data_IF_580196131795
#
_entry.id   IF_580196131795
#
_cell.length_a   1.000
_cell.length_b   1.000
_cell.length_c   1.000
_cell.angle_alpha   90.00
_cell.angle_beta   90.00
_cell.angle_gamma   90.00
#
_symmetry.space_group_name_H-M   'P 1'
#
loop_
_entity.id
_entity.type
_entity.pdbx_description
1 polymer ?
#
# COMPACT_ATOMS: atom_id res chain seq x y z
N UNK A 1 10.52 -74.90 -23.07
CA UNK A 1 11.65 -74.48 -22.43
C UNK A 1 11.08 -72.90 -22.79
N UNK A 2 11.60 -71.92 -21.86
CA UNK A 2 11.26 -70.86 -20.73
C UNK A 2 11.18 -69.87 -21.77
N UNK A 3 10.15 -69.36 -21.72
CA UNK A 3 9.46 -67.73 -21.60
C UNK A 3 9.51 -66.92 -20.41
N UNK A 4 10.39 -66.20 -19.90
CA UNK A 4 10.30 -65.43 -18.64
C UNK A 4 9.36 -64.22 -18.57
N UNK A 5 8.54 -64.31 -17.30
CA UNK A 5 7.93 -63.49 -17.10
C UNK A 5 8.37 -61.95 -16.42
N UNK A 6 8.52 -60.98 -16.93
CA UNK A 6 8.52 -59.45 -16.43
C UNK A 6 7.28 -58.70 -15.67
N UNK A 7 7.08 -59.09 -14.54
CA UNK A 7 6.42 -57.89 -13.51
C UNK A 7 6.57 -57.05 -13.63
N UNK A 8 5.36 -56.04 -13.95
CA UNK A 8 5.71 -54.35 -13.93
C UNK A 8 4.34 -53.92 -12.90
N UNK A 9 4.95 -53.70 -11.70
CA UNK A 9 4.33 -53.37 -10.65
C UNK A 9 3.84 -52.19 -10.90
N UNK A 10 2.26 -52.28 -11.04
CA UNK A 10 1.65 -50.83 -10.68
C UNK A 10 1.79 -50.66 -9.23
N UNK A 11 2.50 -49.19 -8.53
CA UNK A 11 2.48 -48.83 -7.68
C UNK A 11 1.41 -47.93 -7.19
N UNK A 12 0.17 -47.73 -7.26
CA UNK A 12 -1.33 -46.97 -7.29
C UNK A 12 -0.87 -46.18 -5.48
N UNK A 13 0.03 -44.74 -5.91
CA UNK A 13 -0.02 -44.46 -4.86
C UNK A 13 -0.98 -43.35 -4.43
N UNK A 14 -2.37 -43.98 -3.95
CA UNK A 14 -3.17 -43.08 -2.96
C UNK A 14 -2.55 -42.13 -2.29
N UNK A 15 -2.32 -41.43 -2.29
CA UNK A 15 -2.12 -40.11 -1.34
C UNK A 15 -3.46 -39.61 -0.32
N UNK A 16 -3.45 -40.51 0.24
CA UNK A 16 -4.60 -40.03 1.32
C UNK A 16 -4.35 -38.00 1.86
N UNK A 17 -4.91 -37.76 1.03
CA UNK A 17 -4.41 -36.09 1.69
C UNK A 17 -5.31 -36.09 2.75
N UNK A 18 -5.02 -36.54 3.79
CA UNK A 18 -5.90 -36.62 5.17
C UNK A 18 -4.85 -35.65 6.09
N UNK A 19 -4.98 -34.80 6.30
CA UNK A 19 -4.84 -33.38 7.29
C UNK A 19 -3.38 -33.94 7.93
N UNK A 20 -2.83 -32.83 7.61
CA UNK A 20 -1.68 -33.04 9.16
C UNK A 20 -2.42 -30.99 9.41
N UNK A 21 -3.49 -30.60 10.18
CA UNK A 21 -3.45 -30.10 10.60
C UNK A 21 -3.38 -30.06 12.02
N UNK A 22 -2.00 -29.76 11.87
CA UNK A 22 -1.31 -29.53 13.28
C UNK A 22 -2.58 -29.06 14.50
N UNK A 23 -3.08 -29.25 15.64
CA UNK A 23 -3.97 -28.85 16.53
C UNK A 23 -2.96 -27.53 16.86
N UNK A 24 -2.38 -26.57 16.70
CA UNK A 24 -2.36 -25.34 17.49
C UNK A 24 -3.26 -25.26 17.85
N UNK A 25 -3.76 -24.19 18.71
CA UNK A 25 -5.16 -23.43 19.81
C UNK A 25 -6.10 -22.99 18.19
N UNK A 26 -7.12 -23.14 18.34
CA UNK A 26 -8.18 -22.41 17.42
C UNK A 26 -8.29 -21.03 18.39
N UNK A 27 -7.42 -20.20 18.02
CA UNK A 27 -7.77 -18.44 17.93
C UNK A 27 -8.68 -18.52 16.70
N UNK A 28 -9.98 -19.02 16.49
CA UNK A 28 -10.53 -18.81 15.70
C UNK A 28 -10.50 -16.69 15.70
N UNK A 29 -10.41 -16.42 14.30
CA UNK A 29 -10.39 -15.10 13.91
C UNK A 29 -12.07 -14.53 13.51
N UNK A 30 -12.16 -13.57 14.68
CA UNK A 30 -13.33 -12.95 14.92
C UNK A 30 -13.44 -11.55 14.69
N UNK A 31 -14.75 -11.19 13.42
CA UNK A 31 -15.49 -9.42 13.70
C UNK A 31 -15.40 -8.82 15.07
N UNK A 32 -14.50 -7.40 15.18
CA UNK A 32 -14.18 -6.77 16.34
C UNK A 32 -13.08 -7.21 17.42
N UNK A 33 -11.89 -8.65 16.73
CA UNK A 33 -11.34 -8.61 17.49
C UNK A 33 -9.85 -7.48 17.61
N UNK A 34 -9.12 -7.46 18.73
CA UNK A 34 -8.48 -5.91 18.50
C UNK A 34 -7.82 -6.60 19.13
N UNK A 35 -5.95 -6.96 19.13
CA UNK A 35 -5.53 -7.76 20.25
C UNK A 35 -4.71 -7.32 21.08
N UNK A 36 -4.04 -6.11 20.75
CA UNK A 36 -3.39 -5.31 21.61
C UNK A 36 -3.77 -3.64 20.54
N UNK A 37 -2.83 -2.73 21.46
CA UNK A 37 -2.98 -1.21 20.52
C UNK A 37 -1.60 -0.58 21.26
N UNK A 38 -0.76 -1.02 20.02
CA UNK A 38 0.89 -0.67 19.90
C UNK A 38 0.59 1.20 20.02
N UNK A 39 2.10 1.55 20.70
CA UNK A 39 2.60 2.44 20.98
C UNK A 39 3.15 3.15 19.93
N UNK A 40 3.19 4.58 19.60
CA UNK A 40 3.53 5.51 18.59
C UNK A 40 5.24 5.35 18.94
N UNK A 41 6.04 5.76 17.91
CA UNK A 41 7.10 5.35 17.68
C UNK A 41 7.71 6.85 18.01
N UNK A 42 7.37 7.76 18.66
CA UNK A 42 7.66 8.77 18.78
C UNK A 42 9.19 9.14 19.30
N UNK A 43 9.43 8.36 20.34
CA UNK A 43 10.48 8.48 21.28
C UNK A 43 12.20 7.87 20.53
N UNK A 44 11.92 7.13 19.91
CA UNK A 44 13.01 6.41 19.04
C UNK A 44 13.21 6.97 17.91
N UNK A 45 12.14 7.88 16.74
CA UNK A 45 12.43 8.28 16.05
C UNK A 45 12.96 9.64 16.33
N UNK A 46 12.94 10.49 17.44
CA UNK A 46 13.13 11.76 17.97
C UNK A 46 14.90 11.42 18.51
N UNK A 47 14.78 10.22 19.10
CA UNK A 47 16.72 9.68 19.83
C UNK A 47 17.25 9.47 18.21
N UNK A 48 16.70 8.63 17.22
CA UNK A 48 17.35 8.88 16.13
C UNK A 48 17.82 9.79 15.20
N UNK A 49 16.87 11.14 14.99
CA UNK A 49 17.00 12.16 14.24
C UNK A 49 18.20 13.01 14.94
N UNK A 50 18.03 12.94 16.09
CA UNK A 50 18.65 13.81 17.03
C UNK A 50 20.31 13.67 17.16
N UNK A 51 20.69 12.48 16.90
CA UNK A 51 21.88 11.90 16.64
C UNK A 51 22.53 11.57 14.90
N UNK A 52 21.47 11.76 14.17
CA UNK A 52 22.03 12.29 13.42
C UNK A 52 23.04 13.77 12.82
N UNK A 53 23.90 13.65 12.23
CA UNK A 53 25.39 14.20 11.89
C UNK A 53 24.31 15.64 10.61
N UNK A 54 24.45 16.74 10.79
CA UNK A 54 24.09 17.68 10.11
C UNK A 54 24.06 17.00 8.42
N UNK A 55 25.35 16.54 7.84
CA UNK A 55 25.22 16.20 6.70
C UNK A 55 24.71 15.00 6.19
N UNK A 56 23.85 14.44 7.25
CA UNK A 56 22.87 13.25 6.83
C UNK A 56 21.97 13.61 6.94
N UNK A 57 21.58 14.31 8.01
CA UNK A 57 20.23 15.18 8.40
C UNK A 57 19.70 16.03 6.89
N UNK A 58 20.45 16.61 5.99
CA UNK A 58 19.98 17.50 5.44
C UNK A 58 20.33 16.93 3.93
N UNK A 59 20.86 15.86 4.07
CA UNK A 59 21.45 15.01 2.73
C UNK A 59 20.39 14.20 1.83
N UNK A 60 20.32 14.39 0.56
CA UNK A 60 19.33 14.08 -0.09
C UNK A 60 19.94 12.33 -0.37
N UNK A 61 18.94 10.94 -0.15
CA UNK A 61 19.00 9.75 0.04
C UNK A 61 19.43 9.21 -2.25
N UNK A 62 19.35 8.40 -2.00
CA UNK A 62 19.61 7.79 -3.11
C UNK A 62 18.55 8.17 -4.56
N UNK A 63 17.42 8.69 -3.85
CA UNK A 63 16.30 8.76 -4.55
C UNK A 63 16.12 10.71 -4.62
N UNK A 64 17.33 11.16 -4.03
CA UNK A 64 17.12 12.77 -4.50
C UNK A 64 16.19 13.36 -3.29
N UNK A 65 15.76 12.66 -2.04
CA UNK A 65 15.03 12.78 -1.30
C UNK A 65 15.41 13.52 0.14
N UNK A 66 15.28 14.52 1.03
CA UNK A 66 15.17 14.90 2.08
C UNK A 66 14.51 14.81 3.22
N UNK A 67 14.66 13.81 4.16
CA UNK A 67 13.72 13.70 5.00
C UNK A 67 13.69 14.07 5.97
N UNK A 68 13.03 15.53 6.78
CA UNK A 68 13.07 16.53 7.82
C UNK A 68 11.89 16.09 8.79
N UNK A 69 11.48 14.65 8.62
CA UNK A 69 10.37 14.45 9.53
C UNK A 69 11.22 14.38 10.84
N UNK A 70 10.11 14.86 12.19
CA UNK A 70 10.44 15.03 13.25
C UNK A 70 12.06 15.65 13.53
N UNK A 71 12.45 16.63 12.93
CA UNK A 71 13.49 17.54 12.37
C UNK A 71 12.97 18.62 13.23
N UNK A 72 14.03 19.46 13.95
CA UNK A 72 14.27 20.64 14.36
C UNK A 72 15.12 21.24 12.95
N UNK A 73 14.63 22.42 12.52
CA UNK A 73 14.98 22.49 10.86
C UNK A 73 15.94 24.07 11.32
N UNK A 74 17.34 24.31 10.19
CA UNK A 74 18.09 25.07 10.86
C UNK A 74 17.75 25.79 9.89
N UNK A 75 17.39 27.52 9.68
CA UNK A 75 17.11 28.73 8.77
C UNK A 75 18.56 28.09 7.88
N UNK A 76 19.83 28.14 8.30
CA UNK A 76 20.96 28.15 7.52
C UNK A 76 21.04 27.23 6.36
N UNK A 77 20.80 25.94 6.55
CA UNK A 77 20.59 24.73 5.90
C UNK A 77 19.15 24.54 5.19
N UNK A 78 18.48 25.19 5.22
CA UNK A 78 16.87 25.16 4.60
C UNK A 78 17.06 26.25 3.47
N UNK A 79 18.17 27.51 3.60
CA UNK A 79 18.40 28.52 2.40
C UNK A 79 19.67 27.99 1.54
N UNK A 80 20.07 26.86 1.37
CA UNK A 80 20.97 26.32 0.86
C UNK A 80 20.12 25.56 -0.35
N UNK A 81 19.16 24.83 0.26
CA UNK A 81 17.81 24.66 -0.68
C UNK A 81 17.53 25.00 -2.09
N UNK A 82 17.23 24.50 -2.88
CA UNK A 82 16.58 24.89 -4.36
C UNK A 82 15.54 24.72 -4.31
N UNK A 83 14.67 25.87 -4.52
CA UNK A 83 12.93 25.61 -4.18
C UNK A 83 12.46 24.24 -5.11
N UNK A 84 12.99 23.68 -5.60
CA UNK A 84 12.58 22.40 -6.42
C UNK A 84 12.85 21.45 -5.22
N UNK A 85 14.03 20.96 -4.46
CA UNK A 85 14.19 20.48 -3.55
C UNK A 85 13.23 20.28 -2.28
N UNK A 86 12.82 21.77 -1.96
CA UNK A 86 12.08 22.25 -1.13
C UNK A 86 10.60 21.74 -1.43
N UNK A 87 10.22 21.92 -2.94
CA UNK A 87 8.48 21.67 -3.11
C UNK A 87 8.69 20.19 -3.26
N UNK A 88 9.53 19.28 -4.22
CA UNK A 88 9.36 18.37 -4.90
C UNK A 88 10.30 16.89 -4.51
N UNK A 89 10.94 17.30 -3.41
CA UNK A 89 11.83 16.50 -2.85
C UNK A 89 12.05 16.53 -1.51
N UNK A 90 11.13 16.58 -0.59
CA UNK A 90 11.41 16.48 0.56
C UNK A 90 9.99 15.90 1.27
N UNK A 91 10.23 14.59 2.33
CA UNK A 91 9.33 14.49 3.44
C UNK A 91 10.05 14.91 4.84
N UNK A 92 8.58 15.17 5.27
CA UNK A 92 8.11 15.93 6.73
C UNK A 92 7.04 15.66 7.43
N UNK A 93 7.11 16.24 8.71
CA UNK A 93 5.83 15.70 9.37
C UNK A 93 5.24 16.64 10.29
N UNK A 94 4.13 17.00 10.79
CA UNK A 94 3.43 17.64 11.78
C UNK A 94 4.24 17.98 12.96
N UNK A 95 5.30 17.18 13.15
CA UNK A 95 6.33 17.35 14.25
C UNK A 95 7.83 18.19 13.58
N UNK A 96 8.19 18.76 12.31
CA UNK A 96 8.84 18.91 11.81
C UNK A 96 8.82 20.53 12.60
N UNK A 97 9.90 21.20 13.33
CA UNK A 97 9.96 22.23 13.64
C UNK A 97 10.59 23.36 12.69
N UNK A 98 9.75 24.01 11.92
CA UNK A 98 10.36 25.03 10.90
C UNK A 98 10.70 26.38 11.57
N UNK A 99 12.11 27.02 10.90
CA UNK A 99 12.49 28.19 11.42
C UNK A 99 11.01 29.14 11.00
N UNK A 100 11.13 29.91 12.00
CA UNK A 100 10.63 31.42 11.58
C UNK A 100 10.18 31.58 10.52
N UNK A 101 11.55 31.96 9.81
CA UNK A 101 11.31 32.45 8.15
C UNK A 101 11.65 31.52 7.56
N UNK A 102 10.66 31.11 6.43
CA UNK A 102 10.84 30.25 5.52
C UNK A 102 11.19 30.63 3.90
N UNK A 103 12.08 30.16 3.18
CA UNK A 103 12.50 30.21 1.85
C UNK A 103 11.05 30.59 1.17
N UNK A 104 11.15 31.95 0.26
CA UNK A 104 10.05 32.44 -0.53
C UNK A 104 9.51 31.29 -1.48
N UNK A 105 7.89 31.14 -1.71
CA UNK A 105 7.64 29.87 -2.43
C UNK A 105 7.50 28.91 -1.96
N UNK A 106 7.89 28.29 -0.76
CA UNK A 106 7.87 27.05 0.11
C UNK A 106 6.98 27.26 1.23
N UNK A 107 5.55 26.13 1.11
CA UNK A 107 4.54 26.58 2.36
C UNK A 107 4.69 24.97 2.39
N UNK A 108 5.24 24.71 3.17
CA UNK A 108 5.14 22.82 3.98
C UNK A 108 3.45 22.59 4.21
N UNK A 109 2.82 23.54 5.23
CA UNK A 109 1.76 23.50 5.70
C UNK A 109 0.54 23.30 4.30
N UNK A 110 0.62 24.46 3.29
CA UNK A 110 0.31 23.97 2.05
C UNK A 110 -0.03 22.74 1.24
N UNK A 111 1.49 22.41 1.58
CA UNK A 111 1.48 20.95 1.10
C UNK A 111 1.29 19.45 1.57
N UNK A 112 1.09 19.63 2.90
CA UNK A 112 0.37 18.81 3.92
C UNK A 112 -0.70 18.80 3.25
N UNK A 113 -1.44 20.36 3.49
CA UNK A 113 -3.07 20.12 3.02
C UNK A 113 -3.34 19.72 1.99
N UNK A 114 -2.71 20.35 0.67
CA UNK A 114 -3.10 19.58 -0.51
C UNK A 114 -2.71 17.85 -0.18
N UNK A 115 -1.98 17.36 0.15
CA UNK A 115 -1.76 16.26 0.63
C UNK A 115 -2.69 15.52 0.83
N UNK A 116 -3.23 15.92 1.76
CA UNK A 116 -4.90 15.32 2.25
C UNK A 116 -5.95 14.97 1.33
N UNK A 117 -5.89 16.04 0.19
CA UNK A 117 -7.21 16.67 -0.30
C UNK A 117 -7.01 14.81 -1.40
N UNK A 118 -8.25 14.66 -1.87
CA UNK A 118 -9.36 13.53 -2.74
C UNK A 118 -8.51 13.81 -4.26
N UNK A 119 -7.23 13.46 -4.38
CA UNK A 119 -6.94 13.35 -5.85
C UNK A 119 -7.70 13.13 -6.93
N UNK A 120 -7.41 13.83 -8.09
CA UNK A 120 -8.11 13.33 -9.34
C UNK A 120 -9.77 13.08 -9.41
N UNK A 121 -10.26 14.09 -8.47
CA UNK A 121 -12.19 14.13 -8.55
C UNK A 121 -12.84 12.98 -7.40
N UNK A 122 -11.71 12.48 -7.09
CA UNK A 122 -12.33 11.21 -5.44
C UNK A 122 -13.48 11.98 -5.11
N UNK A 123 -13.27 13.58 -4.66
CA UNK A 123 -14.26 13.58 -3.55
C UNK A 123 -15.57 13.51 -4.26
N UNK A 124 -15.68 14.01 -5.71
CA UNK A 124 -17.00 13.78 -6.16
C UNK A 124 -17.60 12.52 -6.11
N UNK A 125 -16.79 11.52 -6.31
CA UNK A 125 -17.06 10.29 -6.05
C UNK A 125 -17.41 9.87 -4.68
N UNK A 126 -17.05 10.56 -3.30
CA UNK A 126 -17.45 10.18 -2.26
C UNK A 126 -18.98 11.00 -2.10
N UNK A 127 -19.07 12.11 -2.57
CA UNK A 127 -20.12 13.30 -2.46
C UNK A 127 -21.47 12.27 -3.46
N UNK A 128 -21.13 11.60 -4.20
CA UNK A 128 -22.09 10.61 -5.10
C UNK A 128 -22.62 9.16 -4.15
N UNK A 129 -22.15 9.11 -2.65
CA UNK A 129 -22.37 7.94 -1.83
C UNK A 129 -21.54 7.26 -2.24
N UNK A 130 -20.32 6.63 -2.76
CA UNK A 130 -19.49 5.47 -2.96
C UNK A 130 -18.06 5.70 -2.43
N UNK A 131 -18.04 5.36 -1.23
CA UNK A 131 -16.92 5.89 -0.18
C UNK A 131 -16.24 4.41 0.42
N UNK A 132 -16.82 3.39 -0.25
CA UNK A 132 -16.13 1.81 0.76
C UNK A 132 -16.92 1.12 1.49
N UNK A 133 -18.54 2.16 1.95
CA UNK A 133 -19.17 1.15 2.90
C UNK A 133 -19.62 0.10 2.28
N UNK A 134 -19.88 -0.58 3.35
CA UNK A 134 -20.37 -1.89 3.34
C UNK A 134 -19.44 -3.20 2.43
N UNK A 135 -18.11 -2.46 2.33
CA UNK A 135 -16.87 -3.77 1.60
C UNK A 135 -15.87 -3.67 2.73
N UNK A 136 -15.40 -4.68 2.80
CA UNK A 136 -14.43 -4.99 3.42
C UNK A 136 -12.54 -5.04 2.55
N UNK A 137 -11.40 -4.41 3.00
CA UNK A 137 -10.72 -4.40 2.65
C UNK A 137 -9.63 -4.97 3.85
N UNK A 138 -8.53 -6.12 3.70
CA UNK A 138 -7.71 -6.77 4.68
C UNK A 138 -6.25 -6.28 4.44
N UNK A 139 -5.67 -5.94 5.03
CA UNK A 139 -3.85 -5.67 4.91
C UNK A 139 -3.49 -6.77 5.47
N UNK A 140 -1.96 -6.94 4.88
CA UNK A 140 -0.91 -7.91 5.95
C UNK A 140 0.20 -6.64 5.25
N UNK A 141 0.77 -6.34 6.45
CA UNK A 141 1.52 -5.41 6.39
C UNK A 141 2.57 -5.35 7.97
N UNK A 142 3.23 -4.54 8.52
CA UNK A 142 4.50 -4.20 9.98
C UNK A 142 3.44 -3.94 11.01
N UNK A 143 3.47 -3.89 11.87
CA UNK A 143 2.74 -2.52 12.99
C UNK A 143 1.86 -2.16 12.84
N UNK A 144 0.42 -2.06 13.25
CA UNK A 144 -0.16 -0.61 13.49
C UNK A 144 -0.37 0.05 14.66
N UNK A 145 -0.88 1.69 14.39
CA UNK A 145 -0.79 2.71 14.95
C UNK A 145 -2.25 2.17 15.22
N UNK A 146 -3.14 1.83 16.00
CA UNK A 146 -5.01 0.67 16.22
C UNK A 146 -5.46 2.16 16.08
N UNK A 147 -5.33 3.60 17.37
CA UNK A 147 -5.85 4.59 17.86
C UNK A 147 -5.79 5.52 16.76
N UNK A 148 -5.17 5.40 15.89
CA UNK A 148 -5.20 7.05 14.92
C UNK A 148 -6.30 7.14 14.49
N UNK A 149 -6.62 8.27 14.42
CA UNK A 149 -8.42 9.00 14.09
C UNK A 149 -8.83 8.62 12.59
N UNK A 150 -7.50 8.63 11.57
CA UNK A 150 -7.71 8.32 10.48
C UNK A 150 -8.37 6.65 10.16
N UNK A 151 -7.91 6.23 11.33
CA UNK A 151 -8.27 4.56 11.28
C UNK A 151 -9.30 3.93 12.07
N UNK A 152 -8.64 4.00 13.44
CA UNK A 152 -9.97 3.56 14.85
C UNK A 152 -11.60 3.20 14.31
N UNK A 153 -11.83 3.86 13.42
CA UNK A 153 -13.36 3.78 13.40
C UNK A 153 -13.54 2.72 12.26
N UNK A 154 -12.60 2.28 11.23
CA UNK A 154 -12.94 1.58 10.39
C UNK A 154 -12.53 0.28 10.56
N UNK A 155 -11.37 0.16 11.53
CA UNK A 155 -10.58 -1.11 12.35
C UNK A 155 -11.57 -1.98 12.53
N UNK A 156 -11.99 -3.23 12.16
CA UNK A 156 -12.73 -4.09 12.32
C UNK A 156 -12.15 -5.45 13.24
N UNK A 157 -10.90 -5.54 12.56
CA UNK A 157 -9.96 -6.85 13.31
C UNK A 157 -8.71 -6.56 12.85
N UNK A 158 -7.52 -7.07 14.02
CA UNK A 158 -6.18 -6.76 14.50
C UNK A 158 -5.47 -7.73 15.25
N UNK A 159 -4.56 -8.23 14.62
CA UNK A 159 -3.99 -9.31 15.10
C UNK A 159 -2.11 -9.08 14.44
N UNK A 160 -1.49 -9.28 15.60
CA UNK A 160 -0.16 -9.12 15.27
C UNK A 160 0.77 -10.20 15.98
N UNK A 161 1.69 -10.58 14.48
CA UNK A 161 2.87 -11.56 14.71
C UNK A 161 4.00 -10.81 14.19
N UNK A 162 4.03 -9.87 13.93
CA UNK A 162 5.33 -8.96 13.74
C UNK A 162 6.18 -8.71 15.28
N UNK A 163 7.30 -9.17 14.80
CA UNK A 163 8.39 -9.28 16.02
C UNK A 163 8.64 -7.71 16.63
N UNK A 164 8.05 -6.41 16.31
CA UNK A 164 7.93 -4.72 16.94
C UNK A 164 6.61 -5.20 17.14
N UNK A 165 5.27 -6.32 17.64
CA UNK A 165 4.62 -6.10 17.38
C UNK A 165 3.61 -5.11 18.55
N UNK A 166 4.65 -4.38 19.42
CA UNK A 166 4.03 -3.10 20.81
C UNK A 166 3.93 -1.64 20.22
N UNK A 167 5.09 -1.75 18.80
CA UNK A 167 5.59 -0.24 18.51
C UNK A 167 5.07 -0.50 16.79
N UNK A 168 4.55 1.10 17.25
CA UNK A 168 3.95 1.22 15.44
C UNK A 168 4.77 1.07 14.47
N UNK A 169 4.54 0.64 13.47
CA UNK A 169 5.65 0.68 11.98
C UNK A 169 5.30 2.18 11.15
N UNK A 170 6.33 3.18 10.83
CA UNK A 170 5.64 3.30 9.70
C UNK A 170 4.76 2.98 8.09
N UNK A 171 5.31 2.27 7.64
CA UNK A 171 4.72 1.56 6.71
C UNK A 171 3.31 0.48 6.58
N UNK A 172 2.99 0.08 7.74
CA UNK A 172 1.74 -0.57 8.06
C UNK A 172 0.76 1.05 8.43
N UNK A 173 1.15 1.92 9.03
CA UNK A 173 0.30 3.50 9.19
C UNK A 173 0.20 3.38 7.85
N UNK A 174 0.72 4.44 7.45
CA UNK A 174 0.70 4.77 5.78
C UNK A 174 0.09 3.70 5.22
N UNK A 175 -0.21 2.44 4.57
CA UNK A 175 -0.65 1.85 3.40
C UNK A 175 -2.03 1.62 4.72
N UNK A 176 -2.14 1.97 5.64
CA UNK A 176 -3.86 1.54 5.82
C UNK A 176 -4.64 2.94 6.02
N UNK A 177 -3.62 3.72 5.97
CA UNK A 177 -4.16 5.23 5.96
C UNK A 177 -4.68 5.82 4.59
N UNK A 178 -3.95 4.91 3.97
CA UNK A 178 -4.30 5.28 2.04
C UNK A 178 -4.91 4.48 1.96
N UNK A 179 -5.53 3.65 2.35
CA UNK A 179 -6.93 2.72 1.73
C UNK A 179 -8.13 3.23 2.16
N UNK A 180 -7.90 3.12 3.82
CA UNK A 180 -9.06 3.99 4.40
C UNK A 180 -9.14 4.88 5.66
N UNK A 181 -8.05 5.43 5.34
CA UNK A 181 -8.18 7.04 6.14
C UNK A 181 -9.45 8.15 6.15
N UNK A 182 -9.70 8.01 6.61
CA UNK A 182 -10.98 8.82 6.90
C UNK A 182 -10.97 10.39 5.90
N UNK A 183 -10.16 11.22 6.10
CA UNK A 183 -9.79 12.31 5.58
C UNK A 183 -8.67 12.09 4.55
N UNK A 184 -8.23 11.21 4.68
CA UNK A 184 -6.74 11.00 3.89
C UNK A 184 -6.87 9.91 2.53
N UNK A 185 -7.78 8.95 2.83
CA UNK A 185 -7.54 7.54 2.10
C UNK A 185 -8.74 7.28 1.16
N UNK A 186 -8.80 5.91 0.32
CA UNK A 186 -9.67 6.11 -1.33
C UNK A 186 -10.51 6.22 -0.24
N UNK A 187 -11.17 4.91 0.12
CA UNK A 187 -12.74 4.38 0.85
C UNK A 187 -12.48 4.44 2.42
N UNK A 188 -12.76 5.94 2.32
CA UNK A 188 -12.40 6.11 3.97
C UNK A 188 -13.84 5.81 4.86
N UNK A 189 -15.34 4.73 4.45
CA UNK A 189 -15.51 3.96 5.03
C UNK A 189 -15.62 2.42 4.71
N UNK A 190 -14.75 2.00 4.28
CA UNK A 190 -14.67 0.19 4.02
C UNK A 190 -14.30 0.01 5.71
N UNK A 191 -14.48 -1.09 5.83
CA UNK A 191 -13.88 -1.68 6.99
C UNK A 191 -12.54 -2.38 6.67
N UNK A 192 -11.70 -2.26 7.55
CA UNK A 192 -10.20 -2.11 7.87
C UNK A 192 -10.22 -3.90 8.80
N UNK A 193 -9.23 -4.97 8.18
CA UNK A 193 -9.16 -6.06 8.70
C UNK A 193 -7.53 -6.49 8.49
N UNK A 194 -6.80 -5.68 9.69
CA UNK A 194 -5.09 -5.28 9.84
C UNK A 194 -4.77 -7.28 10.41
N UNK A 195 -3.84 -7.43 9.80
CA UNK A 195 -2.36 -8.49 10.48
C UNK A 195 -1.18 -7.75 10.23
N UNK A 196 -0.58 -7.74 11.24
CA UNK A 196 0.88 -7.26 11.52
C UNK A 196 1.60 -8.14 11.23
N UNK A 197 2.23 -8.87 10.55
CA UNK A 197 3.10 -9.47 9.90
C UNK A 197 4.82 -8.72 8.94
N UNK A 198 5.79 -9.65 8.99
CA UNK A 198 6.90 -8.99 8.70
C UNK A 198 7.59 -10.28 7.96
N UNK A 199 7.78 -10.14 6.87
CA UNK A 199 8.05 -11.08 5.26
C UNK A 199 9.55 -10.53 5.54
N UNK A 200 10.09 -10.09 5.93
CA UNK A 200 11.71 -9.45 5.54
C UNK A 200 12.25 -9.59 7.29
N UNK A 201 13.36 -10.14 7.71
CA UNK A 201 13.92 -10.24 8.91
C UNK A 201 15.18 -9.45 8.63
N UNK A 202 15.68 -8.56 9.05
CA UNK A 202 16.65 -7.23 9.13
C UNK A 202 18.02 -7.90 9.41
N UNK A 203 17.86 -9.03 10.79
CA UNK A 203 18.99 -9.67 11.30
C UNK A 203 19.66 -10.52 10.33
N UNK A 204 18.62 -11.50 9.99
CA UNK A 204 19.16 -12.90 8.71
C UNK A 204 19.45 -12.18 7.57
N UNK A 205 18.63 -11.03 6.92
CA UNK A 205 18.40 -10.57 5.71
C UNK A 205 17.81 -11.45 4.96
N UNK A 206 16.63 -12.69 5.20
CA UNK A 206 16.14 -13.72 4.64
C UNK A 206 14.41 -12.99 4.67
N UNK A 207 14.35 -13.58 2.96
CA UNK A 207 12.50 -13.07 3.13
C UNK A 207 11.79 -14.35 3.39
N UNK A 208 10.48 -14.66 4.24
CA UNK A 208 9.92 -15.92 4.63
C UNK A 208 8.45 -15.25 4.18
N UNK A 209 7.53 -15.98 3.11
CA UNK A 209 6.05 -15.82 2.62
C UNK A 209 5.37 -16.74 3.49
N UNK A 210 5.71 -17.27 4.50
CA UNK A 210 5.00 -18.78 4.59
C UNK A 210 3.68 -18.52 5.46
N UNK A 211 4.06 -17.51 6.59
CA UNK A 211 3.01 -16.78 7.56
C UNK A 211 2.23 -16.00 6.93
N UNK A 212 2.56 -15.18 6.05
CA UNK A 212 1.64 -14.52 4.94
C UNK A 212 0.96 -15.00 4.06
N UNK A 213 0.53 -16.41 3.47
CA UNK A 213 0.38 -17.50 3.18
C UNK A 213 -0.48 -18.03 3.92
N UNK A 214 -0.01 -18.18 5.10
CA UNK A 214 -1.16 -18.69 6.39
C UNK A 214 -2.08 -17.68 6.68
N UNK A 215 -1.93 -16.42 6.85
CA UNK A 215 -2.65 -15.08 7.10
C UNK A 215 -3.65 -14.98 6.05
N UNK A 216 -3.64 -15.13 4.63
CA UNK A 216 -4.27 -15.13 3.67
C UNK A 216 -5.73 -16.10 3.80
N UNK A 217 -5.07 -17.47 4.15
CA UNK A 217 -6.44 -18.37 4.52
C UNK A 217 -6.65 -18.19 5.60
N UNK A 218 -6.65 -17.44 6.82
CA UNK A 218 -7.22 -17.23 7.80
C UNK A 218 -8.22 -16.23 7.88
N UNK A 219 -7.44 -15.23 6.78
CA UNK A 219 -8.76 -14.33 6.29
C UNK A 219 -10.27 -14.81 5.41
N UNK A 220 -9.55 -15.62 4.73
CA UNK A 220 -10.42 -16.50 3.79
C UNK A 220 -11.51 -17.15 4.88
N UNK A 221 -11.30 -17.42 5.99
CA UNK A 221 -12.25 -18.61 7.04
C UNK A 221 -12.91 -17.47 7.84
N UNK A 222 -12.04 -15.81 7.93
CA UNK A 222 -12.54 -14.77 8.69
C UNK A 222 -13.84 -14.26 7.81
N UNK A 223 -13.80 -14.03 6.66
CA UNK A 223 -14.59 -13.80 5.76
C UNK A 223 -15.91 -14.57 5.23
N UNK A 224 -16.19 -15.60 5.66
CA UNK A 224 -16.92 -16.55 5.70
C UNK A 224 -18.27 -16.38 6.73
N UNK A 225 -17.38 -15.66 7.98
CA UNK A 225 -18.53 -14.93 8.93
C UNK A 225 -18.84 -13.57 8.83
N UNK A 226 -18.41 -12.84 7.95
CA UNK A 226 -18.34 -11.39 7.97
C UNK A 226 -19.72 -10.73 7.16
N UNK A 227 -20.48 -10.21 7.58
CA UNK A 227 -21.70 -9.29 7.46
C UNK A 227 -21.30 -8.65 5.77
N UNK A 228 -20.28 -7.29 5.94
CA UNK A 228 -19.64 -7.05 4.89
C UNK A 228 -18.12 -7.60 4.54
N UNK A 229 -18.09 -8.32 3.09
CA UNK A 229 -17.38 -8.99 2.76
C UNK A 229 -15.85 -8.69 2.17
N UNK A 230 -15.22 -9.22 2.37
CA UNK A 230 -13.51 -8.81 2.65
C UNK A 230 -13.41 -8.95 0.87
N UNK A 231 -13.21 -7.88 0.03
CA UNK A 231 -12.92 -8.29 -1.54
C UNK A 231 -11.41 -8.38 -2.18
N UNK A 232 -10.55 -7.57 -1.08
CA UNK A 232 -9.36 -7.44 -1.30
C UNK A 232 -8.93 -7.32 -0.28
N UNK A 233 -7.41 -8.17 -0.35
CA UNK A 233 -6.02 -8.06 0.41
C UNK A 233 -5.05 -7.14 -0.24
N UNK A 234 -5.03 -6.07 0.63
CA UNK A 234 -3.60 -5.50 0.10
C UNK A 234 -2.30 -5.83 0.66
N UNK A 235 -1.41 -6.48 0.14
CA UNK A 235 -0.36 -6.94 0.44
C UNK A 235 0.78 -6.22 -0.01
N UNK A 236 1.29 -4.92 0.90
CA UNK A 236 2.52 -4.08 0.03
C UNK A 236 3.94 -4.64 0.46
N UNK A 237 4.00 -6.24 0.07
CA UNK A 237 5.45 -6.29 -0.10
C UNK A 237 5.41 -8.17 -0.86
N UNK A 238 6.65 -8.33 -1.18
CA UNK A 238 6.72 -9.51 -2.19
C UNK A 238 8.10 -9.71 -2.63
N UNK A 239 8.73 -9.80 -3.69
CA UNK A 239 9.23 -10.34 -4.44
C UNK A 239 9.27 -9.76 -6.05
N UNK A 240 10.86 -9.68 -6.36
CA UNK A 240 11.42 -9.18 -8.16
C UNK A 240 10.97 -10.75 -8.18
N UNK A 241 11.70 -11.67 -8.21
CA UNK A 241 11.77 -13.12 -8.25
C UNK A 241 12.10 -14.09 -6.98
N UNK A 242 11.21 -15.42 -7.83
CA UNK A 242 11.19 -16.42 -6.56
C UNK A 242 12.62 -16.57 -6.62
N UNK A 243 13.25 -16.48 -7.46
CA UNK A 243 14.68 -17.36 -6.87
C UNK A 243 15.77 -16.14 -6.22
N UNK A 244 16.35 -16.20 -5.29
CA UNK A 244 17.75 -15.67 -5.16
C UNK A 244 18.62 -15.82 -5.33
N UNK A 245 19.61 -14.95 -5.26
CA UNK A 245 21.01 -14.65 -6.15
C UNK A 245 21.44 -15.94 -6.27
N UNK A 246 21.82 -16.88 -5.32
CA UNK A 246 21.76 -17.93 -5.08
C UNK A 246 20.96 -18.90 -5.99
N UNK A 247 20.61 -18.49 -6.28
CA UNK A 247 19.30 -19.34 -7.21
C UNK A 247 18.48 -20.73 -6.09
N UNK A 248 18.08 -20.21 -5.07
CA UNK A 248 17.34 -21.06 -4.16
C UNK A 248 15.74 -20.26 -4.29
N UNK A 249 14.83 -20.83 -4.05
CA UNK A 249 13.39 -20.74 -4.16
C UNK A 249 13.38 -19.61 -3.18
N UNK A 250 13.02 -18.24 -2.76
CA UNK A 250 12.84 -17.92 -1.37
C UNK A 250 11.21 -18.66 -0.82
N UNK A 251 11.81 -18.89 0.47
CA UNK A 251 11.06 -19.05 1.53
C UNK A 251 9.47 -19.01 1.72
N UNK A 252 8.73 -19.96 1.49
CA UNK A 252 6.73 -18.99 1.74
C UNK A 252 6.71 -19.24 0.19
N UNK A 253 7.38 -18.46 -0.73
CA UNK A 253 6.72 -18.01 -1.97
C UNK A 253 5.80 -19.23 -2.89
N UNK A 254 6.00 -20.43 -2.63
CA UNK A 254 5.45 -21.07 -3.50
C UNK A 254 3.45 -21.31 -2.71
N UNK A 255 3.91 -21.08 -1.17
CA UNK A 255 2.24 -21.55 -0.41
C UNK A 255 2.04 -20.10 -0.34
N UNK A 256 2.64 -19.04 -0.58
CA UNK A 256 2.37 -17.58 -1.31
C UNK A 256 0.88 -17.79 -2.30
N UNK A 257 1.97 -18.22 -3.48
CA UNK A 257 1.22 -17.95 -4.45
C UNK A 257 -0.40 -19.02 -4.51
N UNK A 258 -0.43 -19.97 -3.71
CA UNK A 258 -1.32 -21.26 -3.85
C UNK A 258 -2.23 -20.50 -2.87
N UNK A 259 -2.00 -19.59 -1.75
CA UNK A 259 -2.99 -18.87 -0.73
C UNK A 259 -3.54 -17.77 -2.22
N UNK A 260 -3.18 -16.95 -2.52
CA UNK A 260 -3.36 -15.83 -3.96
C UNK A 260 -4.52 -16.65 -4.33
N UNK A 261 -4.35 -17.79 -5.36
CA UNK A 261 -5.50 -18.70 -6.17
C UNK A 261 -6.13 -19.10 -5.40
N UNK A 262 -6.49 -19.59 -3.82
CA UNK A 262 -7.62 -19.95 -3.12
C UNK A 262 -8.15 -18.51 -2.34
N UNK A 263 -7.66 -17.39 -2.77
CA UNK A 263 -8.52 -16.09 -2.14
C UNK A 263 -9.15 -15.36 -3.49
N UNK A 264 -8.82 -16.16 -4.29
CA UNK A 264 -9.57 -15.74 -5.96
C UNK A 264 -10.63 -16.29 -6.00
N UNK A 265 -10.48 -17.73 -5.51
CA UNK A 265 -11.75 -18.70 -5.62
C UNK A 265 -12.86 -18.15 -4.76
N UNK A 266 -12.44 -17.51 -3.22
CA UNK A 266 -13.50 -17.38 -2.88
C UNK A 266 -13.89 -15.63 -3.44
N UNK A 267 -13.09 -15.14 -4.39
CA UNK A 267 -13.96 -13.73 -4.89
C UNK A 267 -13.33 -12.68 -3.90
N UNK A 268 -12.42 -12.77 -3.53
CA UNK A 268 -11.34 -12.22 -2.65
C UNK A 268 -9.84 -12.07 -3.85
N UNK A 269 -9.71 -10.51 -4.32
CA UNK A 269 -8.29 -10.19 -5.07
C UNK A 269 -6.95 -10.07 -4.03
N UNK A 270 -5.64 -10.46 -4.13
CA UNK A 270 -4.99 -10.19 -3.16
C UNK A 270 -3.82 -9.45 -4.61
N UNK A 271 -3.52 -8.04 -3.79
CA UNK A 271 -2.69 -7.23 -4.68
C UNK A 271 -1.41 -7.34 -3.69
N UNK A 272 -0.23 -7.84 -4.24
CA UNK A 272 0.93 -7.87 -3.67
C UNK A 272 2.03 -7.60 -5.07
N UNK A 273 3.20 -7.56 -4.30
CA UNK A 273 4.24 -6.95 -5.03
C UNK A 273 5.05 -8.40 -5.60
N UNK A 274 4.64 -8.86 -6.43
CA UNK A 274 5.49 -10.61 -7.25
C UNK A 274 4.67 -10.62 -8.81
N UNK A 275 5.65 -11.08 -9.15
CA UNK A 275 5.98 -11.17 -10.80
C UNK A 275 4.54 -11.45 -11.47
N UNK A 276 4.05 -11.46 -12.26
CA UNK A 276 2.59 -11.20 -12.95
C UNK A 276 1.22 -10.71 -11.79
N UNK A 277 1.19 -9.98 -10.63
CA UNK A 277 -0.01 -10.26 -10.06
C UNK A 277 -0.54 -8.81 -10.67
N UNK A 278 -1.73 -8.59 -10.95
CA UNK A 278 -2.43 -7.35 -11.52
C UNK A 278 -1.87 -5.89 -10.52
N UNK A 279 -0.98 -6.08 -9.99
CA UNK A 279 -1.07 -4.87 -9.24
C UNK A 279 0.34 -4.02 -9.92
N UNK A 280 0.90 -4.77 -11.05
CA UNK A 280 2.06 -4.50 -10.97
C UNK A 280 1.44 -3.44 -12.71
N UNK A 281 0.74 -3.48 -13.11
CA UNK A 281 -0.02 -2.56 -14.45
C UNK A 281 -0.01 -1.40 -14.15
N UNK A 282 0.15 -1.41 -12.11
CA UNK A 282 0.15 0.58 -12.16
C UNK A 282 1.08 1.09 -11.45
N UNK A 283 1.63 2.34 -11.92
CA UNK A 283 2.71 3.00 -11.50
C UNK A 283 2.19 4.56 -10.51
N UNK A 284 3.38 4.74 -9.93
CA UNK A 284 3.11 5.80 -8.93
C UNK A 284 3.26 7.22 -10.03
N UNK A 285 2.68 8.29 -9.82
CA UNK A 285 2.24 9.31 -10.70
C UNK A 285 2.71 10.56 -9.44
N UNK A 286 3.04 11.60 -9.96
CA UNK A 286 3.91 12.87 -9.33
C UNK A 286 2.55 14.13 -9.65
N UNK A 287 2.65 15.24 -9.38
CA UNK A 287 2.28 16.23 -9.35
C UNK A 287 3.38 17.33 -9.28
N UNK A 288 2.58 18.77 -10.22
CA UNK A 288 3.17 19.98 -9.97
C UNK A 288 2.84 20.65 -8.43
N UNK A 289 3.68 20.94 -7.69
CA UNK A 289 3.38 21.47 -6.13
C UNK A 289 2.87 22.71 -6.17
N UNK A 290 1.37 22.43 -5.44
CA UNK A 290 0.77 24.17 -5.39
C UNK A 290 -0.25 24.65 -6.88
N UNK A 291 -0.22 23.32 -7.31
CA UNK A 291 -1.21 23.04 -8.46
C UNK A 291 -2.51 22.65 -8.68
N UNK A 292 -3.78 22.82 -8.94
CA UNK A 292 -4.84 22.15 -9.08
C UNK A 292 -4.52 20.47 -8.77
N UNK A 293 -4.98 19.38 -7.40
CA UNK A 293 -5.08 18.31 -7.30
C UNK A 293 -6.23 17.78 -7.91
N UNK A 294 -7.25 18.49 -9.12
CA UNK A 294 -8.26 17.93 -9.61
C UNK A 294 -7.98 17.99 -10.81
N UNK A 295 -6.79 18.84 -11.49
CA UNK A 295 -6.68 18.49 -13.00
C UNK A 295 -5.44 17.85 -12.98
N UNK A 296 -5.97 16.70 -13.88
CA UNK A 296 -5.34 15.39 -14.52
C UNK A 296 -3.35 16.17 -15.18
N UNK A 297 -4.05 17.69 -15.61
CA UNK A 297 -2.94 18.19 -16.33
C UNK A 297 -1.69 18.53 -15.67
N UNK A 298 -1.66 18.64 -14.33
CA UNK A 298 -0.93 18.40 -12.95
C UNK A 298 0.07 17.77 -12.52
N UNK A 299 0.08 16.50 -13.54
CA UNK A 299 0.52 15.34 -13.18
C UNK A 299 1.23 14.83 -13.98
N UNK A 300 2.03 14.11 -13.27
CA UNK A 300 3.43 13.18 -14.68
C UNK A 300 3.77 12.15 -13.73
N UNK A 301 4.26 11.35 -14.74
CA UNK A 301 5.10 10.02 -14.33
C UNK A 301 6.44 10.68 -12.92
N UNK A 302 5.99 9.66 -12.00
CA UNK A 302 7.67 10.45 -11.59
C UNK A 302 9.40 9.92 -12.02
N UNK A 303 8.70 9.18 -12.50
CA UNK A 303 10.23 8.29 -13.57
C UNK A 303 10.04 8.22 -14.76
N UNK A 304 10.14 9.18 -15.47
CA UNK A 304 10.21 8.62 -17.34
C UNK A 304 10.83 7.08 -17.61
N UNK A 305 9.79 6.43 -18.01
CA UNK A 305 10.00 5.39 -18.51
C UNK A 305 9.66 4.70 -19.58
N UNK A 306 9.81 3.64 -20.46
CA UNK A 306 9.55 2.78 -21.11
C UNK A 306 8.32 1.86 -20.78
N UNK A 307 7.29 2.41 -19.94
CA UNK A 307 6.71 2.15 -18.99
C UNK A 307 5.80 0.93 -20.45
N UNK A 308 5.09 -0.22 -20.46
CA UNK A 308 4.25 -0.85 -21.06
C UNK A 308 2.66 -0.18 -21.61
N UNK A 309 2.27 0.46 -23.14
CA UNK A 309 1.30 0.59 -23.31
C UNK A 309 -0.58 0.63 -22.12
N UNK A 310 -0.39 -0.34 -21.59
CA UNK A 310 -1.33 -0.86 -21.11
C UNK A 310 -0.69 -0.37 -19.32
N UNK A 311 0.16 0.68 -19.09
CA UNK A 311 0.21 1.17 -17.70
C UNK A 311 -0.68 2.00 -17.39
N UNK A 312 -1.85 1.74 -16.17
CA UNK A 312 -2.27 2.83 -15.37
C UNK A 312 -1.53 3.48 -14.10
N UNK A 313 -1.47 5.05 -14.13
CA UNK A 313 -1.02 5.84 -13.57
C UNK A 313 -2.03 6.42 -12.02
N UNK A 314 -1.75 6.11 -11.01
CA UNK A 314 -2.16 6.45 -9.75
C UNK A 314 -1.17 7.61 -8.66
N UNK A 315 -2.50 8.60 -8.08
CA UNK A 315 -1.46 9.84 -7.58
C UNK A 315 -0.71 9.23 -6.37
N UNK A 316 0.20 8.94 -5.80
CA UNK A 316 0.35 8.36 -4.70
C UNK A 316 1.98 8.91 -4.30
N UNK A 317 2.04 9.90 -5.04
CA UNK A 317 3.46 11.07 -4.43
C UNK A 317 2.89 12.18 -4.19
N UNK A 318 3.45 12.66 -3.56
CA UNK A 318 3.14 14.25 -2.55
C UNK A 318 2.02 14.28 -1.81
N UNK A 319 1.68 12.89 -1.00
CA UNK A 319 0.93 12.65 -0.21
C UNK A 319 0.65 12.69 1.17
N UNK A 320 -0.22 13.19 1.86
CA UNK A 320 -0.16 13.04 3.08
C UNK A 320 -0.80 11.60 3.84
N UNK A 321 -0.38 10.92 4.62
CA UNK A 321 -0.72 9.73 5.25
C UNK A 321 -0.74 10.37 7.12
N UNK A 322 -1.26 8.64 7.48
CA UNK A 322 -1.47 8.54 8.93
C UNK A 322 0.34 8.65 9.26
N UNK A 323 0.48 9.58 9.92
CA UNK A 323 1.47 9.61 11.35
C UNK A 323 1.71 8.38 12.39
N UNK A 324 2.59 7.39 11.87
CA UNK A 324 2.82 6.75 13.16
C UNK A 324 3.58 7.12 14.59
N UNK A 325 3.65 8.45 14.63
CA UNK A 325 4.47 9.23 15.84
C UNK A 325 3.28 9.65 16.75
N UNK A 326 1.73 9.63 16.33
CA UNK A 326 0.62 10.20 17.41
C UNK A 326 -0.78 9.51 16.90
N UNK A 327 -1.41 9.79 17.86
CA UNK A 327 -2.80 9.45 16.86
C UNK A 327 -3.43 10.46 16.59
N UNK A 328 -2.68 11.78 16.04
CA UNK A 328 -3.62 12.92 15.80
C UNK A 328 -2.32 13.46 14.81
N UNK A 329 -1.40 13.05 14.10
CA UNK A 329 -0.04 13.24 13.52
C UNK A 329 0.30 13.25 12.15
N UNK A 330 0.31 13.84 11.21
CA UNK A 330 0.75 13.21 9.81
C UNK A 330 1.68 13.53 9.21
N UNK A 331 2.39 12.83 8.36
CA UNK A 331 3.77 13.05 7.37
C UNK A 331 3.12 13.18 6.16
N UNK A 332 4.12 13.90 5.67
CA UNK A 332 4.09 14.38 4.10
C UNK A 332 4.97 13.39 3.13
N UNK A 333 5.01 12.74 2.07
CA UNK A 333 5.97 12.25 1.33
C UNK A 333 5.97 12.97 0.39
N UNK A 334 7.09 12.73 -0.56
CA UNK A 334 7.11 13.65 -1.73
C UNK A 334 6.79 12.67 -2.81
N UNK A 335 7.37 11.13 -2.23
CA UNK A 335 7.25 10.26 -3.28
C UNK A 335 6.68 8.77 -2.15
N UNK A 336 5.60 7.90 -3.03
CA UNK A 336 5.06 6.98 -2.06
C UNK A 336 5.19 5.89 -2.24
N UNK A 337 6.42 5.25 -3.42
CA UNK A 337 6.97 3.86 -3.60
C UNK A 337 6.22 3.59 -4.51
N UNK A 338 6.31 2.50 -4.85
CA UNK A 338 5.57 1.26 -5.04
C UNK A 338 4.52 0.57 -4.33
N UNK A 339 5.08 0.33 -2.81
CA UNK A 339 3.93 0.22 -1.66
C UNK A 339 2.40 0.46 -1.73
N UNK A 340 2.83 2.20 -1.71
CA UNK A 340 1.83 3.11 -1.82
C UNK A 340 0.64 2.83 -3.07
N UNK A 341 0.86 2.84 -4.01
CA UNK A 341 0.13 1.72 -5.07
C UNK A 341 -1.08 0.55 -4.97
N UNK A 342 -0.36 -0.28 -4.00
CA UNK A 342 -1.28 -1.19 -3.89
C UNK A 342 -2.50 -0.82 -2.68
N UNK A 343 -2.15 0.07 -1.56
CA UNK A 343 -3.69 0.02 -0.75
C UNK A 343 -4.02 1.18 -1.54
N UNK A 344 -3.82 2.33 -2.28
CA UNK A 344 -4.70 3.12 -3.29
C UNK A 344 -5.23 2.28 -4.37
N UNK A 345 -4.90 1.18 -4.82
CA UNK A 345 -5.80 0.58 -5.85
C UNK A 345 -6.95 -0.29 -5.08
N UNK A 346 -6.57 -1.26 -3.50
CA UNK A 346 -7.15 -2.05 -2.67
C UNK A 346 -8.55 -0.80 -2.43
N UNK A 347 -8.35 0.12 -2.11
CA UNK A 347 -9.09 1.23 -2.02
C UNK A 347 -10.32 1.67 -3.15
N UNK A 348 -9.56 1.98 -4.46
CA UNK A 348 -10.43 2.15 -5.33
C UNK A 348 -11.24 0.86 -6.49
N UNK A 349 -10.52 -0.24 -5.94
CA UNK A 349 -11.57 -1.15 -6.16
C UNK A 349 -12.67 -1.87 -5.30
N UNK A 350 -12.49 -1.39 -3.80
CA UNK A 350 -13.02 -1.33 -2.71
C UNK A 350 -14.46 -0.17 -3.07
N UNK A 351 -14.28 0.90 -3.93
CA UNK A 351 -15.53 1.99 -4.00
C UNK A 351 -15.77 1.12 -5.44
N UNK A 352 -15.32 0.40 -6.26
CA UNK A 352 -16.05 -0.34 -7.16
C UNK A 352 -17.05 -1.54 -7.15
N UNK A 353 -16.16 -2.33 -6.24
CA UNK A 353 -17.33 -3.05 -5.49
C UNK A 353 -18.64 -2.99 -4.88
N UNK A 354 -18.84 -1.51 -4.21
CA UNK A 354 -19.58 -0.66 -3.75
C UNK A 354 -20.43 -0.48 -4.79
N UNK A 355 -20.31 0.10 -5.78
CA UNK A 355 -21.30 0.03 -6.81
C UNK A 355 -21.48 -0.90 -7.99
N UNK A 356 -20.54 -2.24 -7.66
CA UNK A 356 -21.41 -2.99 -8.19
C UNK A 356 -20.54 -4.45 -7.19
N UNK A 357 -21.33 -4.93 -6.65
CA UNK A 357 -20.74 -6.06 -5.52
C UNK A 357 -20.58 -7.16 -6.41
N UNK A 358 -20.65 -7.42 -7.61
CA UNK A 358 -20.24 -8.63 -8.51
C UNK A 358 -19.34 -8.67 -9.06
N UNK A 359 -18.56 -7.27 -9.71
CA UNK A 359 -17.21 -7.09 -10.52
C UNK A 359 -16.42 -7.87 -9.84
N UNK A 360 -15.77 -8.48 -10.59
CA UNK A 360 -14.40 -9.28 -10.08
C UNK A 360 -13.50 -7.85 -10.65
N UNK A 361 -12.19 -8.22 -10.51
CA UNK A 361 -10.90 -7.37 -10.44
C UNK A 361 -10.26 -7.14 -12.00
N UNK A 362 -10.49 -7.74 -12.61
CA UNK A 362 -10.35 -8.17 -14.00
C UNK A 362 -11.57 -7.36 -15.52
N UNK A 363 -13.09 -6.97 -14.28
CA UNK A 363 -13.67 -6.48 -15.00
C UNK A 363 -13.44 -4.71 -14.10
N UNK A 364 -13.06 -4.57 -13.14
CA UNK A 364 -12.33 -3.68 -13.22
C UNK A 364 -11.32 -2.85 -13.68
N UNK A 365 -10.20 -3.52 -13.95
CA UNK A 365 -9.64 -3.19 -14.79
C UNK A 365 -9.63 -2.66 -16.27
N UNK A 366 -10.43 -3.86 -16.67
CA UNK A 366 -11.31 -3.15 -17.77
C UNK A 366 -11.72 -1.83 -17.98
N UNK A 367 -13.04 -1.16 -16.86
CA UNK A 367 -13.55 -0.15 -16.51
C UNK A 367 -12.61 0.80 -16.46
N UNK A 368 -11.33 0.32 -15.83
CA UNK A 368 -10.19 1.50 -15.60
C UNK A 368 -9.30 2.01 -16.69
N UNK A 369 -9.35 0.96 -17.21
CA UNK A 369 -8.72 1.42 -18.71
C UNK A 369 -9.28 2.24 -20.08
N UNK A 370 -11.08 1.58 -20.23
CA UNK A 370 -11.62 2.35 -20.55
C UNK A 370 -11.64 3.70 -20.24
N UNK A 371 -11.57 4.15 -19.30
CA UNK A 371 -12.07 5.53 -18.80
C UNK A 371 -11.32 6.21 -17.78
N UNK A 372 -9.76 5.69 -18.58
CA UNK A 372 -8.66 6.78 -18.08
C UNK A 372 -8.51 7.90 -18.55
N UNK A 373 -8.11 9.27 -17.89
CA UNK A 373 -7.40 10.13 -19.09
C UNK A 373 -6.64 9.81 -19.53
N UNK A 374 -6.34 10.70 -21.07
CA UNK A 374 -5.11 10.30 -21.53
C UNK A 374 -4.21 11.55 -21.26
N UNK A 375 -2.80 11.30 -21.13
CA UNK A 375 -2.17 12.75 -20.98
C UNK A 375 -0.91 12.67 -21.21
N UNK A 376 -0.09 13.83 -21.89
CA UNK A 376 0.96 13.70 -22.06
C UNK A 376 2.11 14.58 -21.55
N UNK A 377 3.20 14.39 -21.40
CA UNK A 377 4.37 14.91 -20.71
C UNK A 377 5.90 14.89 -22.09
N UNK A 378 6.56 15.71 -21.63
CA UNK A 378 8.15 15.88 -22.69
C UNK A 378 9.18 15.80 -21.58
N UNK A 379 9.83 14.79 -21.50
CA UNK A 379 10.93 14.82 -20.59
C UNK A 379 12.57 15.35 -21.86
N UNK A 380 13.58 15.87 -21.45
CA UNK A 380 15.15 16.00 -21.58
C UNK A 380 15.28 14.79 -22.36
N UNK A 381 15.63 13.69 -21.69
CA UNK A 381 16.03 12.21 -21.94
C UNK A 381 15.22 11.25 -22.66
N UNK A 382 13.52 11.47 -22.77
CA UNK A 382 12.77 10.30 -23.20
C UNK A 382 12.01 11.09 -24.30
N UNK A 383 12.19 12.68 -24.23
CA UNK A 383 10.99 12.98 -25.47
C UNK A 383 9.60 13.15 -24.82
N UNK A 384 9.14 13.43 -26.18
CA UNK A 384 7.48 13.55 -25.69
C UNK A 384 6.47 12.12 -25.46
N UNK A 385 6.19 11.51 -24.00
CA UNK A 385 5.57 10.48 -23.72
C UNK A 385 4.11 10.47 -23.59
N UNK A 386 3.12 9.51 -23.71
CA UNK A 386 1.87 9.72 -23.33
C UNK A 386 1.45 8.33 -22.59
N UNK A 387 0.97 8.69 -21.59
CA UNK A 387 0.05 8.14 -20.09
C UNK A 387 -0.80 8.07 -19.86
N UNK A 388 -1.71 6.99 -18.63
CA UNK A 388 -2.69 6.83 -18.70
C UNK A 388 -2.95 7.15 -17.43
N UNK A 389 -4.01 8.29 -16.99
CA UNK A 389 -4.14 8.17 -15.61
C UNK A 389 -6.13 7.64 -15.69
N UNK A 390 -5.46 7.08 -13.71
CA UNK A 390 -6.50 6.82 -13.49
C UNK A 390 -7.55 7.70 -13.19
N UNK A 391 -9.06 7.31 -13.73
CA UNK A 391 -10.10 8.10 -13.30
C UNK A 391 -11.81 7.88 -12.46
N UNK A 392 -11.12 7.96 -10.91
CA UNK A 392 -11.75 7.05 -10.25
C UNK A 392 -13.53 8.05 -10.28
N UNK A 393 -13.91 8.81 -10.93
CA UNK A 393 -15.18 9.38 -11.24
C UNK A 393 -15.81 9.00 -12.36
N UNK A 394 -15.38 8.34 -13.36
CA UNK A 394 -15.45 8.01 -14.40
C UNK A 394 -15.91 6.49 -14.00
N UNK A 395 -14.88 5.87 -13.66
CA UNK A 395 -14.87 4.50 -13.48
C UNK A 395 -16.33 3.93 -13.15
N UNK A 396 -16.96 4.43 -11.64
CA UNK A 396 -18.04 4.70 -10.87
C UNK A 396 -19.35 5.12 -11.70
N UNK A 397 -19.14 6.23 -12.55
CA UNK A 397 -20.02 6.67 -13.72
C UNK A 397 -20.46 4.91 -14.55
N UNK A 398 -19.46 4.64 -15.24
CA UNK A 398 -19.49 3.31 -16.16
C UNK A 398 -20.24 2.35 -15.44
N UNK A 399 -19.86 1.84 -13.83
CA UNK A 399 -20.15 0.70 -13.42
C UNK A 399 -21.65 0.89 -12.81
N UNK A 400 -22.60 2.05 -12.78
CA UNK A 400 -23.74 2.67 -12.42
C UNK A 400 -24.63 2.75 -13.13
N UNK A 401 -24.28 2.61 -14.50
CA UNK A 401 -24.89 3.10 -15.89
C UNK A 401 -25.16 1.62 -16.55
#
# INVERSE_FOLDING_TARGET
MKKILSMSLILTFIISSCLLISCSNNDIWKNGYIQNHPRNNLTLMQKGQNERADNIKYGKDIYGIIDLRTTKVDSQYLNRLSLSDLNDFMNFDDLTEWPKYLPKGFDPQRLIEEGKEKKLNLQEVHDKGYNGAGVGIAMIDQTLLVDHVEIKDNLKFYKAFSKEKEVASMHGVEMASIAVGKNVGVAPNADLYFVAEDCYDYETKEQDFTHAAEDILNIIELNKTLDNKIRVISFSSGYSSKYTEDGKIIKGSVELEEAIRKAEENNIEVLCLIPGNNINKFQSLTRTSYGDVNDFNNYKPYFYTNAPDDTLYVPTDKKTYASFLGEDKYAYDSWGGMSSIVPYVAGLYALACQADNSITFEKFLEVADKTAYESECVSEEYGKQRFRIINPNAIIEELIN
#
